data_IF_704457423489
#
_entry.id   IF_704457423489
#
_cell.length_a   1.000
_cell.length_b   1.000
_cell.length_c   1.000
_cell.angle_alpha   90.00
_cell.angle_beta   90.00
_cell.angle_gamma   90.00
#
_symmetry.space_group_name_H-M   'P 1'
#
loop_
_entity.id
_entity.type
_entity.pdbx_description
1 polymer ?
#
# COMPACT_ATOMS: atom_id res chain seq x y z
N UNK A 1 19.00 -13.41 27.08
CA UNK A 1 17.70 -12.98 27.29
C UNK A 1 17.25 -11.88 26.09
N UNK A 2 15.55 -12.38 25.93
CA UNK A 2 15.39 -11.85 24.73
C UNK A 2 14.15 -11.21 24.99
N UNK A 3 13.93 -9.71 23.95
CA UNK A 3 12.54 -9.14 23.85
C UNK A 3 12.17 -9.41 22.82
N UNK A 4 11.14 -9.64 23.13
CA UNK A 4 9.29 -9.77 22.08
C UNK A 4 8.51 -8.47 22.11
N UNK A 5 7.28 -8.21 21.65
CA UNK A 5 6.61 -6.93 21.23
C UNK A 5 4.90 -7.81 21.40
N UNK A 6 4.03 -7.61 22.39
CA UNK A 6 2.94 -7.76 22.23
C UNK A 6 2.45 -6.93 20.97
N UNK A 7 1.71 -7.25 19.99
CA UNK A 7 0.46 -7.08 19.22
C UNK A 7 0.52 -4.93 19.44
N UNK A 8 0.26 -5.37 20.57
CA UNK A 8 0.21 -3.49 20.81
C UNK A 8 1.06 -2.72 21.01
N UNK A 9 2.75 -3.22 21.43
CA UNK A 9 3.67 -2.68 21.48
C UNK A 9 4.09 -2.70 22.68
N UNK A 10 3.83 -3.37 23.40
CA UNK A 10 4.15 -3.47 24.93
C UNK A 10 5.51 -4.72 24.87
N UNK A 11 6.12 -4.11 25.68
CA UNK A 11 7.54 -5.04 25.07
C UNK A 11 7.77 -6.04 26.73
N UNK A 12 8.11 -7.59 26.30
CA UNK A 12 8.08 -8.30 27.15
C UNK A 12 9.10 -8.59 27.19
N UNK A 13 9.90 -9.24 28.28
CA UNK A 13 11.75 -9.87 28.61
C UNK A 13 11.34 -11.25 28.59
N UNK A 14 11.77 -12.36 27.81
CA UNK A 14 11.30 -13.30 27.79
C UNK A 14 13.16 -14.00 28.33
N UNK A 15 12.93 -14.52 29.39
CA UNK A 15 13.89 -15.26 30.43
C UNK A 15 13.98 -17.02 30.28
N UNK A 16 15.22 -17.09 30.48
CA UNK A 16 15.45 -18.67 30.06
C UNK A 16 14.98 -19.53 31.66
N UNK A 17 14.23 -20.37 31.32
CA UNK A 17 13.87 -21.41 32.47
C UNK A 17 15.02 -22.52 32.85
N UNK A 18 14.94 -23.10 33.78
CA UNK A 18 15.53 -24.18 34.79
C UNK A 18 16.19 -25.11 33.32
N UNK A 19 15.12 -25.52 32.28
CA UNK A 19 15.44 -26.09 31.27
C UNK A 19 16.34 -25.47 30.78
N UNK A 20 16.80 -23.96 30.31
CA UNK A 20 17.65 -23.80 29.12
C UNK A 20 16.49 -22.88 27.85
N UNK A 21 15.06 -23.44 28.31
CA UNK A 21 14.46 -22.47 27.00
C UNK A 21 13.74 -21.33 27.82
N UNK A 22 13.66 -20.61 26.34
CA UNK A 22 13.24 -19.10 26.74
C UNK A 22 11.31 -19.17 27.24
N UNK A 23 11.15 -18.45 28.11
CA UNK A 23 9.65 -18.50 28.44
C UNK A 23 9.06 -17.03 27.25
N UNK A 24 7.86 -17.13 26.93
CA UNK A 24 7.42 -16.45 25.85
C UNK A 24 6.59 -15.79 26.50
N UNK A 25 5.69 -14.58 26.13
CA UNK A 25 4.67 -14.48 26.62
C UNK A 25 3.02 -15.00 26.23
N UNK A 26 1.98 -15.03 27.18
CA UNK A 26 1.08 -16.33 26.55
C UNK A 26 -0.20 -15.72 25.79
N UNK A 27 0.58 -14.28 25.56
CA UNK A 27 -0.64 -13.36 24.36
C UNK A 27 -0.07 -13.96 23.02
N UNK A 28 -0.42 -12.65 22.00
CA UNK A 28 -0.19 -12.70 20.76
C UNK A 28 1.15 -11.76 20.53
N UNK A 29 2.73 -12.27 19.83
CA UNK A 29 3.87 -11.20 20.40
C UNK A 29 4.28 -11.61 19.14
N UNK A 30 4.93 -10.76 18.31
CA UNK A 30 5.99 -10.35 17.43
C UNK A 30 7.73 -10.10 17.92
N UNK A 31 8.76 -10.72 17.37
CA UNK A 31 10.22 -10.25 17.48
C UNK A 31 10.38 -8.60 16.95
N UNK A 32 9.49 -8.07 15.92
CA UNK A 32 9.18 -7.16 15.24
C UNK A 32 8.91 -5.60 15.99
N UNK A 33 10.08 -4.99 16.41
CA UNK A 33 9.95 -3.97 17.40
C UNK A 33 9.27 -2.92 16.45
N UNK A 34 8.19 -2.29 17.20
CA UNK A 34 7.03 -0.87 16.74
C UNK A 34 8.29 0.00 16.11
N UNK A 35 7.84 0.58 15.42
CA UNK A 35 9.29 1.91 14.47
C UNK A 35 8.87 2.38 15.56
N UNK A 36 10.10 3.48 15.11
CA UNK A 36 9.74 4.84 15.63
C UNK A 36 9.25 6.45 15.30
N UNK A 37 8.62 6.25 16.18
CA UNK A 37 7.73 7.53 15.80
C UNK A 37 6.42 7.35 15.79
N UNK A 38 5.94 6.02 15.78
CA UNK A 38 4.45 5.66 15.67
C UNK A 38 3.83 6.22 16.46
N UNK A 39 2.39 6.49 16.60
CA UNK A 39 1.71 7.18 18.09
C UNK A 39 0.99 6.20 18.15
N UNK A 40 0.43 6.07 19.93
CA UNK A 40 -0.67 5.16 19.83
C UNK A 40 -2.36 5.92 19.30
N UNK A 41 -3.20 5.38 19.35
CA UNK A 41 -2.91 3.38 19.03
C UNK A 41 -2.49 3.51 17.82
N UNK A 42 -1.76 1.84 18.05
CA UNK A 42 -0.59 0.82 16.93
C UNK A 42 -1.17 -0.16 17.39
N UNK A 43 -0.84 -0.92 15.99
CA UNK A 43 -1.19 -2.61 16.08
C UNK A 43 -0.06 -3.62 15.70
N UNK A 44 0.48 -4.49 15.40
CA UNK A 44 1.10 -5.05 14.78
C UNK A 44 -0.36 -6.19 13.88
N UNK A 45 -0.23 -6.02 12.53
CA UNK A 45 -1.20 -7.33 11.71
C UNK A 45 -0.73 -8.22 11.25
N UNK A 46 0.59 -8.65 12.00
CA UNK A 46 1.11 -9.60 11.48
C UNK A 46 1.89 -10.24 10.26
N UNK A 47 2.27 -8.90 10.10
CA UNK A 47 3.37 -8.32 8.74
C UNK A 47 4.27 -7.15 9.02
N UNK A 48 3.23 -6.15 9.60
CA UNK A 48 3.71 -4.40 9.79
C UNK A 48 3.43 -3.90 10.91
N UNK A 49 3.50 -3.03 11.65
CA UNK A 49 3.39 -2.04 12.10
C UNK A 49 2.32 -1.50 11.59
N UNK A 50 0.78 -0.76 12.04
CA UNK A 50 0.14 -0.25 11.63
C UNK A 50 -0.34 0.74 13.23
N UNK A 51 0.07 1.81 12.27
CA UNK A 51 -0.02 3.64 13.73
C UNK A 51 0.20 4.71 12.57
N UNK A 52 -0.66 5.84 13.24
CA UNK A 52 -0.46 6.69 12.62
C UNK A 52 1.17 7.79 13.40
N UNK A 53 2.02 8.88 12.75
CA UNK A 53 2.93 9.46 12.97
C UNK A 53 2.50 10.65 14.19
N UNK A 54 3.21 10.89 15.43
CA UNK A 54 2.57 11.45 15.97
C UNK A 54 1.92 13.13 15.65
N UNK A 55 2.74 13.50 14.57
CA UNK A 55 2.51 14.96 13.95
C UNK A 55 1.11 14.84 13.14
N UNK A 56 0.55 13.70 12.54
CA UNK A 56 -0.16 13.48 11.42
C UNK A 56 -1.38 13.35 12.56
N UNK A 57 -1.41 12.34 13.86
CA UNK A 57 -2.28 12.03 14.67
C UNK A 57 -2.43 13.49 15.58
N UNK A 58 -1.79 14.56 15.86
CA UNK A 58 -2.32 15.38 16.19
C UNK A 58 -2.62 16.39 15.63
N UNK A 59 -2.46 16.76 14.21
CA UNK A 59 -3.06 17.33 12.99
C UNK A 59 -4.20 16.59 12.73
N UNK A 60 -4.32 15.46 12.94
CA UNK A 60 -5.99 15.10 12.26
C UNK A 60 -7.16 15.37 13.87
N UNK A 61 -6.58 15.48 15.50
CA UNK A 61 -7.43 15.36 16.16
C UNK A 61 -7.34 17.03 16.39
N UNK A 62 -7.10 18.30 15.56
CA UNK A 62 -7.14 19.22 16.44
C UNK A 62 -8.15 19.72 16.22
N UNK A 63 -9.28 19.82 17.42
CA UNK A 63 -10.63 19.94 17.68
C UNK A 63 -10.82 21.57 17.54
N UNK A 64 -10.39 22.36 17.36
CA UNK A 64 -10.22 24.18 17.38
C UNK A 64 -8.66 24.63 16.60
N UNK A 65 -8.81 24.63 15.21
CA UNK A 65 -7.82 24.44 14.41
C UNK A 65 -7.44 26.57 14.21
N UNK A 66 -6.44 26.94 14.59
CA UNK A 66 -5.84 27.69 14.23
C UNK A 66 -5.64 28.68 12.93
N UNK A 67 -5.77 29.98 12.63
CA UNK A 67 -5.72 30.37 11.58
C UNK A 67 -4.62 29.74 10.70
N UNK A 68 -3.68 29.49 11.55
CA UNK A 68 -2.14 29.24 10.60
C UNK A 68 -2.18 27.54 10.20
N UNK A 69 -2.79 26.75 11.20
CA UNK A 69 -3.23 25.60 11.38
C UNK A 69 -4.17 25.53 9.75
N UNK A 70 -4.91 25.85 10.09
CA UNK A 70 -6.28 26.27 8.88
C UNK A 70 -5.21 26.14 7.34
N UNK A 71 -4.23 27.34 7.38
CA UNK A 71 -3.60 27.57 6.11
C UNK A 71 -2.34 26.93 5.95
N UNK A 72 -1.79 25.84 6.94
CA UNK A 72 -1.07 24.44 6.73
C UNK A 72 -2.40 23.15 5.99
N UNK A 73 -3.61 23.06 7.14
CA UNK A 73 -4.38 21.95 6.24
C UNK A 73 -4.88 22.43 4.67
N UNK A 74 -5.22 23.50 4.30
CA UNK A 74 -5.98 23.72 2.53
C UNK A 74 -4.27 23.84 1.95
N UNK A 75 -3.01 24.10 2.50
CA UNK A 75 -2.20 23.56 1.57
C UNK A 75 -1.80 22.14 1.16
N UNK A 76 -1.96 21.43 2.55
CA UNK A 76 -2.19 20.22 2.29
C UNK A 76 -2.75 19.45 1.62
N UNK A 77 -3.81 20.01 1.42
CA UNK A 77 -5.54 19.43 0.95
C UNK A 77 -4.99 19.88 -0.63
N UNK A 78 -4.35 21.08 -0.93
CA UNK A 78 -4.16 21.35 -2.37
C UNK A 78 -2.96 20.46 -3.07
N UNK A 79 -1.56 20.64 -2.37
CA UNK A 79 -0.76 19.33 -2.71
C UNK A 79 -1.15 18.18 -3.19
N UNK A 80 -2.48 17.94 -2.13
CA UNK A 80 -3.01 16.80 -2.38
C UNK A 80 -3.36 15.96 -4.01
N UNK A 81 -4.63 17.05 -3.97
CA UNK A 81 -5.53 17.90 -5.39
C UNK A 81 -4.10 17.58 -6.17
N UNK A 82 -3.32 18.30 -5.90
CA UNK A 82 -2.52 18.29 -7.41
C UNK A 82 -1.64 17.36 -7.50
N UNK A 83 -1.05 16.49 -7.03
CA UNK A 83 -1.10 15.12 -6.93
C UNK A 83 -1.46 14.13 -7.70
N UNK A 84 -2.93 14.27 -7.02
CA UNK A 84 -4.10 13.18 -7.48
C UNK A 84 -4.09 13.32 -8.78
N UNK A 85 -4.12 14.65 -9.31
CA UNK A 85 -4.53 15.38 -10.83
C UNK A 85 -3.57 14.35 -11.79
N UNK A 86 -2.34 14.78 -10.94
CA UNK A 86 -1.38 14.33 -11.67
C UNK A 86 -1.24 12.89 -12.35
N UNK A 87 -1.69 12.07 -11.17
CA UNK A 87 -1.62 10.78 -11.06
C UNK A 87 -3.15 10.10 -12.00
N UNK A 88 -4.00 11.24 -12.00
CA UNK A 88 -5.33 10.59 -12.90
C UNK A 88 -5.05 10.87 -14.70
N UNK A 89 -4.13 11.98 -14.43
CA UNK A 89 -3.40 12.38 -15.81
C UNK A 89 -2.73 11.40 -16.91
N UNK A 90 -2.22 10.78 -15.74
CA UNK A 90 -0.98 9.42 -16.09
C UNK A 90 -1.70 8.31 -16.31
N UNK A 91 -2.42 7.76 -15.43
CA UNK A 91 -3.68 6.49 -15.83
C UNK A 91 -4.56 7.13 -17.00
N UNK A 92 -4.79 8.19 -17.46
CA UNK A 92 -5.87 8.55 -18.83
C UNK A 92 -4.42 8.20 -19.79
N UNK A 93 -3.40 8.57 -19.77
CA UNK A 93 -2.58 8.89 -20.58
C UNK A 93 -2.08 7.22 -21.20
N UNK A 94 -1.71 6.15 -19.76
CA UNK A 94 -1.87 4.76 -20.28
C UNK A 94 -2.92 3.90 -20.79
N UNK A 95 -4.41 4.38 -20.05
CA UNK A 95 -5.27 3.97 -20.52
C UNK A 95 -5.53 4.12 -22.63
N UNK A 96 -4.74 5.33 -23.11
CA UNK A 96 -5.20 5.67 -23.97
C UNK A 96 -4.38 4.96 -25.22
N UNK A 97 -2.73 4.68 -24.56
CA UNK A 97 -1.96 3.60 -24.74
C UNK A 97 -2.79 2.18 -25.26
N UNK A 98 -2.99 1.75 -23.95
CA UNK A 98 -3.84 0.27 -24.40
C UNK A 98 -4.82 0.26 -24.92
N UNK A 99 -5.34 1.44 -25.06
CA UNK A 99 -6.96 1.32 -26.07
C UNK A 99 -6.35 1.47 -27.45
N UNK A 100 -4.88 1.91 -27.81
CA UNK A 100 -4.77 1.73 -29.35
C UNK A 100 -3.90 0.35 -29.62
N UNK A 101 -3.12 -0.04 -28.41
CA UNK A 101 -2.16 -1.11 -28.61
C UNK A 101 -3.43 -2.62 -28.85
N UNK A 102 -4.60 -2.34 -28.32
CA UNK A 102 -5.60 -3.47 -28.28
C UNK A 102 -6.54 -3.05 -29.92
N UNK A 103 -6.89 -1.73 -30.66
CA UNK A 103 -7.08 -1.77 -31.29
C UNK A 103 -5.99 -2.36 -32.49
N UNK A 104 -4.41 -2.21 -32.42
CA UNK A 104 -3.78 -2.73 -33.56
C UNK A 104 -3.42 -4.23 -32.92
N UNK A 105 -3.73 -4.70 -32.28
CA UNK A 105 -3.74 -6.77 -32.09
C UNK A 105 -5.15 -7.12 -32.90
N UNK A 106 -6.40 -5.63 -32.53
CA UNK A 106 -7.50 -6.50 -33.53
C UNK A 106 -7.41 -6.52 -35.04
N UNK A 107 -6.58 -5.20 -35.43
CA UNK A 107 -6.33 -5.62 -36.60
C UNK A 107 -5.73 -6.44 -37.14
N UNK A 108 -4.55 -6.77 -36.45
CA UNK A 108 -3.47 -7.77 -36.62
C UNK A 108 -4.08 -9.20 -36.68
N UNK A 109 -5.01 -9.17 -35.59
CA UNK A 109 -5.57 -10.78 -35.60
C UNK A 109 -6.88 -11.02 -37.05
N UNK A 110 -7.44 -9.67 -37.24
CA UNK A 110 -8.45 -10.01 -38.13
C UNK A 110 -7.44 -9.55 -39.81
N UNK A 111 -6.38 -9.61 -40.11
CA UNK A 111 -5.48 -9.81 -41.38
C UNK A 111 -5.25 -11.47 -40.97
N UNK A 112 -4.90 -11.72 -40.16
CA UNK A 112 -4.34 -13.14 -39.57
C UNK A 112 -5.44 -14.34 -40.13
N UNK A 113 -6.24 -13.69 -39.43
CA UNK A 113 -7.87 -14.78 -39.51
C UNK A 113 -8.26 -14.66 -41.27
N UNK A 114 -8.09 -13.76 -42.16
CA UNK A 114 -8.42 -13.22 -43.74
C UNK A 114 -7.43 -13.90 -44.59
N UNK A 115 -5.89 -14.37 -44.03
CA UNK A 115 -5.20 -15.07 -44.74
C UNK A 115 -5.53 -16.42 -44.32
N UNK A 116 -5.52 -16.95 -42.86
CA UNK A 116 -6.07 -18.80 -42.83
C UNK A 116 -7.68 -19.00 -43.57
N UNK A 117 -8.04 -18.29 -44.13
CA UNK A 117 -9.28 -18.16 -44.73
C UNK A 117 -8.96 -18.12 -46.14
N UNK A 118 -7.82 -17.53 -46.45
CA UNK A 118 -7.47 -17.88 -47.93
C UNK A 118 -6.81 -18.75 -48.44
N UNK A 119 -6.09 -19.44 -47.34
CA UNK A 119 -5.30 -20.57 -47.38
C UNK A 119 -6.02 -21.62 -47.39
N UNK A 120 -7.09 -21.72 -46.22
CA UNK A 120 -8.62 -22.77 -46.78
C UNK A 120 -8.97 -23.34 -47.63
N UNK A 121 -9.41 -22.22 -48.25
CA UNK A 121 -10.44 -22.05 -49.83
C UNK A 121 -9.79 -22.28 -50.85
N UNK A 122 -8.02 -21.56 -50.73
CA UNK A 122 -7.02 -22.03 -51.92
C UNK A 122 -6.43 -23.71 -52.00
N UNK A 123 -7.05 -24.39 -51.00
CA UNK A 123 -6.55 -25.97 -50.45
C UNK A 123 -7.87 -26.83 -50.96
N UNK A 124 -8.74 -26.09 -51.89
CA UNK A 124 -9.77 -27.28 -52.14
C UNK A 124 -9.61 -27.36 -53.71
N UNK A 125 -8.98 -27.96 -54.31
CA UNK A 125 -8.82 -27.86 -55.94
C UNK A 125 -8.21 -29.20 -55.80
#
# INVERSE_FOLDING_TARGET
MKIVYLLDGTPFIAEVNEEGEYVYPNDEWTEVPPPEGIYQPFYYDGNEWIGTGKEEWEFNNINDPTPNELKLMVSNLQKQLVMSNLNMSKISQVNMTQTNDIKELKEQLANVVLELTKLKNGSVE
#
